data_IF_027948787656
#
_entry.id   IF_027948787656
#
_cell.length_a   1.000
_cell.length_b   1.000
_cell.length_c   1.000
_cell.angle_alpha   90.00
_cell.angle_beta   90.00
_cell.angle_gamma   90.00
#
_symmetry.space_group_name_H-M   'P 1'
#
loop_
_entity.id
_entity.type
_entity.pdbx_description
1 polymer ?
#
# COMPACT_ATOMS: atom_id res chain seq x y z
N UNK A 1 40.09 2.44 29.29
CA UNK A 1 38.44 3.11 29.56
C UNK A 1 38.48 3.26 28.07
N UNK A 2 37.70 2.10 27.76
CA UNK A 2 37.13 1.53 26.69
C UNK A 2 35.86 2.13 26.12
N UNK A 3 35.22 3.46 25.24
CA UNK A 3 33.71 4.02 25.03
C UNK A 3 33.73 3.06 24.50
N UNK A 4 32.61 2.70 24.94
CA UNK A 4 31.27 2.01 24.37
C UNK A 4 30.65 2.95 23.61
N UNK A 5 30.56 3.10 22.13
CA UNK A 5 29.86 3.76 21.41
C UNK A 5 28.60 3.35 21.57
N UNK A 6 27.76 3.64 22.27
CA UNK A 6 25.98 2.99 22.52
C UNK A 6 25.58 3.22 20.71
N UNK A 7 25.68 2.91 19.96
CA UNK A 7 25.20 3.36 18.70
C UNK A 7 23.53 2.82 18.70
N UNK A 8 23.30 4.14 18.89
CA UNK A 8 21.38 4.26 18.63
C UNK A 8 21.00 3.06 17.97
N UNK A 9 20.06 2.38 17.68
CA UNK A 9 19.82 1.54 16.42
C UNK A 9 19.11 2.35 15.35
N UNK A 10 19.93 2.00 13.77
CA UNK A 10 19.72 2.56 13.05
C UNK A 10 17.92 3.27 13.12
N UNK A 11 17.54 4.27 13.41
CA UNK A 11 16.52 5.29 12.89
C UNK A 11 15.91 4.96 11.47
N UNK A 12 14.70 4.33 11.23
CA UNK A 12 13.76 3.61 10.38
C UNK A 12 13.38 5.33 9.94
N UNK A 13 13.70 6.05 8.29
CA UNK A 13 13.63 7.51 8.26
C UNK A 13 12.49 6.91 7.06
N UNK A 14 11.53 7.76 6.55
CA UNK A 14 10.58 7.62 5.47
C UNK A 14 11.39 7.26 3.98
N UNK A 15 12.40 7.71 3.80
CA UNK A 15 13.38 7.52 2.89
C UNK A 15 13.50 6.46 2.40
N UNK A 16 14.02 5.86 3.71
CA UNK A 16 14.61 4.23 3.33
C UNK A 16 13.74 3.45 3.66
N UNK A 17 12.33 3.90 4.35
CA UNK A 17 11.46 2.56 4.43
C UNK A 17 10.65 2.84 2.99
N UNK A 18 10.34 4.02 2.46
CA UNK A 18 9.84 3.90 0.46
C UNK A 18 10.93 3.22 -0.17
N UNK A 19 12.36 3.24 0.22
CA UNK A 19 13.28 2.92 -0.73
C UNK A 19 13.05 0.92 -1.00
N UNK A 20 12.67 0.40 0.51
CA UNK A 20 12.33 -0.62 0.93
C UNK A 20 11.38 -1.48 0.06
N UNK A 21 10.05 -0.34 0.56
CA UNK A 21 8.74 -0.54 -0.34
C UNK A 21 8.79 -0.98 -1.52
N UNK A 22 9.60 -0.08 -2.55
CA UNK A 22 9.67 0.11 -3.86
C UNK A 22 10.53 -0.94 -4.22
N UNK A 23 11.63 -1.57 -3.63
CA UNK A 23 12.11 -2.96 -3.97
C UNK A 23 11.48 -3.91 -3.77
N UNK A 24 10.65 -4.09 -2.05
CA UNK A 24 9.68 -5.09 -1.96
C UNK A 24 8.76 -5.41 -3.36
N UNK A 25 7.99 -4.14 -3.84
CA UNK A 25 7.29 -4.08 -4.71
C UNK A 25 7.69 -4.43 -5.99
N UNK A 26 8.65 -4.48 -6.19
CA UNK A 26 9.33 -4.92 -7.27
C UNK A 26 9.51 -6.54 -7.43
N UNK A 27 10.51 -6.98 -6.35
CA UNK A 27 11.18 -8.19 -5.98
C UNK A 27 9.97 -9.14 -6.01
N UNK A 28 9.15 -9.25 -4.84
CA UNK A 28 8.16 -9.68 -4.66
C UNK A 28 6.96 -10.11 -5.55
N UNK A 29 6.39 -9.10 -5.63
CA UNK A 29 5.11 -8.73 -6.11
C UNK A 29 5.16 -8.37 -7.83
N UNK A 30 6.23 -8.57 -8.40
CA UNK A 30 6.42 -8.15 -9.61
C UNK A 30 5.62 -6.81 -10.11
N UNK A 31 5.38 -5.87 -9.37
CA UNK A 31 5.17 -4.65 -10.33
C UNK A 31 6.32 -4.01 -10.65
N UNK A 32 5.98 -3.32 -11.96
CA UNK A 32 6.42 -2.88 -12.77
C UNK A 32 7.62 -1.00 -11.89
N UNK A 33 9.13 -0.87 -11.86
CA UNK A 33 9.83 -0.35 -11.94
C UNK A 33 9.30 0.99 -11.64
N UNK A 34 8.73 1.40 -12.45
CA UNK A 34 8.29 2.55 -13.31
C UNK A 34 6.43 3.06 -11.81
N UNK A 35 5.91 2.12 -11.42
CA UNK A 35 4.79 2.23 -10.74
C UNK A 35 5.12 2.63 -9.33
N UNK A 36 6.31 1.10 -9.12
CA UNK A 36 6.60 1.03 -7.73
C UNK A 36 7.56 2.77 -7.38
N UNK A 37 8.30 2.95 -8.18
CA UNK A 37 9.34 4.28 -8.03
C UNK A 37 8.07 5.69 -7.73
N UNK A 38 7.11 5.45 -9.00
CA UNK A 38 6.49 6.34 -8.91
C UNK A 38 5.27 6.46 -7.81
N UNK A 39 5.17 5.39 -7.10
CA UNK A 39 4.03 5.46 -6.07
C UNK A 39 4.89 6.12 -4.49
N UNK A 40 6.22 5.42 -4.76
CA UNK A 40 7.28 6.35 -3.48
C UNK A 40 7.44 7.43 -3.92
N UNK A 41 7.50 8.34 -4.65
CA UNK A 41 7.74 9.53 -4.96
C UNK A 41 6.40 10.73 -5.04
N UNK A 42 5.20 9.97 -5.01
CA UNK A 42 3.60 10.64 -4.36
C UNK A 42 3.64 10.29 -3.01
N UNK A 43 4.09 9.16 -2.22
CA UNK A 43 4.09 9.22 -0.60
C UNK A 43 5.02 10.33 -0.50
N UNK A 44 6.13 10.24 -0.50
CA UNK A 44 7.06 11.28 -0.41
C UNK A 44 6.36 12.76 -0.42
N UNK A 45 6.24 13.29 -1.37
CA UNK A 45 4.99 14.03 -1.71
C UNK A 45 3.72 14.75 -0.62
N UNK A 46 3.10 13.12 -0.39
CA UNK A 46 2.05 13.45 0.33
C UNK A 46 2.00 13.78 1.81
N UNK A 47 3.53 13.50 2.02
CA UNK A 47 3.89 12.88 3.64
C UNK A 47 4.62 13.95 3.92
N UNK A 48 5.17 14.56 3.17
CA UNK A 48 6.72 15.61 3.51
C UNK A 48 6.00 16.80 4.31
N UNK A 49 6.55 16.71 5.49
CA UNK A 49 6.26 17.91 6.61
C UNK A 49 5.16 17.22 7.83
N UNK A 50 4.73 15.92 7.50
CA UNK A 50 3.86 15.37 8.45
C UNK A 50 4.44 14.47 9.33
N UNK A 51 5.44 13.85 8.74
CA UNK A 51 6.11 12.62 9.51
C UNK A 51 7.64 13.45 9.91
N UNK A 52 7.72 12.64 11.15
CA UNK A 52 8.96 13.61 11.60
C UNK A 52 10.55 12.98 10.63
N UNK A 53 11.61 14.12 10.50
CA UNK A 53 12.68 13.73 9.81
C UNK A 53 13.77 13.06 10.28
N UNK A 54 13.54 13.23 11.26
CA UNK A 54 14.29 12.62 12.69
C UNK A 54 14.06 10.86 13.10
N UNK A 55 12.95 10.55 12.41
CA UNK A 55 12.73 8.70 12.62
C UNK A 55 11.22 8.68 12.83
N UNK A 56 10.60 7.41 12.18
CA UNK A 56 9.39 7.56 12.15
C UNK A 56 8.87 6.32 13.43
N UNK A 57 7.93 6.81 14.06
CA UNK A 57 7.39 6.35 15.15
C UNK A 57 6.78 4.85 14.24
N UNK A 58 6.38 3.54 15.12
CA UNK A 58 5.55 2.67 14.62
C UNK A 58 3.99 2.83 13.88
N UNK A 59 3.77 4.27 14.50
CA UNK A 59 2.48 4.75 13.66
C UNK A 59 2.68 5.93 12.59
N UNK A 60 3.92 6.30 12.38
CA UNK A 60 4.23 6.95 11.09
C UNK A 60 4.56 5.61 10.04
N UNK A 61 5.20 4.66 10.04
CA UNK A 61 5.19 3.42 9.64
C UNK A 61 4.32 2.69 9.09
N UNK A 62 3.45 2.38 10.20
CA UNK A 62 1.67 1.84 9.03
C UNK A 62 1.28 3.19 8.37
N UNK A 63 1.10 4.28 8.78
CA UNK A 63 0.81 5.03 7.87
C UNK A 63 1.05 5.47 6.32
N UNK A 64 2.54 5.61 6.53
CA UNK A 64 3.37 5.42 5.22
C UNK A 64 3.32 4.30 4.03
N UNK A 65 3.35 3.11 5.11
CA UNK A 65 2.90 1.88 4.19
C UNK A 65 1.50 1.97 3.63
N UNK A 66 0.61 1.62 4.45
CA UNK A 66 -0.64 1.94 3.90
C UNK A 66 -0.89 2.77 2.77
N UNK A 67 -0.71 4.41 3.14
CA UNK A 67 -0.57 5.11 2.29
C UNK A 67 0.16 4.75 0.65
N UNK A 68 1.26 3.92 0.82
CA UNK A 68 2.15 4.08 -0.38
C UNK A 68 0.97 3.06 -0.92
N UNK A 69 0.77 1.62 -0.07
CA UNK A 69 0.01 0.94 -0.89
C UNK A 69 -1.46 1.10 -1.67
N UNK A 70 -1.83 2.08 -1.13
CA UNK A 70 -3.26 2.65 -1.64
C UNK A 70 -2.22 3.79 -3.07
N UNK A 71 -1.49 4.34 -2.70
CA UNK A 71 -1.01 4.98 -3.77
C UNK A 71 -0.58 4.37 -5.36
N UNK A 72 -0.07 2.88 -4.44
CA UNK A 72 0.44 1.64 -5.61
C UNK A 72 -0.52 1.55 -6.85
N UNK A 73 -1.54 0.77 -5.83
CA UNK A 73 -2.58 0.35 -6.60
C UNK A 73 -3.45 1.27 -7.51
N UNK A 74 -3.66 2.63 -6.76
CA UNK A 74 -4.10 3.81 -7.77
C UNK A 74 -3.34 3.73 -9.42
N UNK A 75 -1.60 4.33 -9.05
CA UNK A 75 -1.15 4.00 -9.96
C UNK A 75 -0.85 3.01 -11.07
N UNK A 76 -0.77 1.78 -10.74
CA UNK A 76 -0.97 0.47 -11.04
C UNK A 76 -2.22 0.15 -12.33
N UNK A 77 -3.58 0.81 -11.71
CA UNK A 77 -4.66 1.10 -11.97
C UNK A 77 -4.58 1.84 -13.42
N UNK A 78 -3.76 3.33 -13.08
CA UNK A 78 -4.04 4.46 -13.99
C UNK A 78 -2.81 4.13 -15.37
N UNK A 79 -1.66 3.35 -15.22
CA UNK A 79 -0.53 2.79 -15.82
C UNK A 79 -1.09 1.55 -16.74
N UNK A 80 -1.88 0.87 -16.23
CA UNK A 80 -2.44 -0.38 -17.01
C UNK A 80 -1.23 -1.18 -17.25
N UNK A 81 0.14 -1.40 -16.93
CA UNK A 81 0.93 -2.43 -17.14
C UNK A 81 0.82 -3.80 -16.88
N UNK A 82 1.51 -4.39 -17.75
CA UNK A 82 0.81 -6.26 -17.16
C UNK A 82 1.22 -6.60 -16.22
N UNK A 83 2.69 -6.39 -15.61
CA UNK A 83 3.17 -6.63 -14.31
C UNK A 83 2.29 -6.43 -13.32
N UNK A 84 1.36 -5.22 -13.37
CA UNK A 84 0.45 -4.27 -12.19
C UNK A 84 -0.60 -5.04 -12.16
N UNK A 85 -1.33 -6.23 -12.83
CA UNK A 85 -2.36 -6.59 -12.95
C UNK A 85 -3.05 -6.98 -11.90
N UNK A 86 -2.36 -7.51 -10.83
CA UNK A 86 -2.49 -7.52 -9.35
C UNK A 86 -3.31 -6.56 -8.83
N UNK A 87 -2.80 -5.45 -8.66
CA UNK A 87 -2.44 -4.75 -8.03
C UNK A 87 -3.82 -3.64 -8.63
N UNK A 88 -4.13 -3.81 -9.89
CA UNK A 88 -5.33 -3.11 -10.74
C UNK A 88 -6.63 -3.54 -9.51
N UNK A 89 -6.38 -5.46 -9.82
CA UNK A 89 -7.22 -5.90 -9.67
C UNK A 89 -8.14 -5.49 -8.02
N UNK A 90 -6.77 -5.46 -7.01
CA UNK A 90 -7.11 -4.89 -5.84
C UNK A 90 -7.69 -3.36 -5.66
N UNK A 91 -7.22 -2.59 -6.28
CA UNK A 91 -7.84 -1.53 -6.69
C UNK A 91 -9.39 -1.09 -7.12
N UNK A 92 -9.77 -2.14 -7.86
CA UNK A 92 -11.52 -1.99 -8.09
C UNK A 92 -11.83 -3.07 -7.37
N UNK A 93 -11.54 -3.54 -6.63
CA UNK A 93 -12.45 -4.44 -5.49
C UNK A 93 -12.41 -3.63 -4.24
N UNK A 94 -11.81 -2.59 -3.88
CA UNK A 94 -11.59 -2.20 -2.86
C UNK A 94 -12.42 -0.53 -3.15
N UNK A 95 -12.22 -0.18 -4.37
CA UNK A 95 -13.77 1.06 -4.71
C UNK A 95 -15.05 0.30 -4.55
N UNK A 96 -14.93 -1.30 -5.38
CA UNK A 96 -16.50 -1.47 -5.15
C UNK A 96 -16.95 -1.12 -4.24
N UNK A 97 -16.41 -1.65 -2.85
CA UNK A 97 -15.97 -2.07 -1.67
C UNK A 97 -16.86 -0.72 -1.09
N UNK A 98 -15.77 0.11 -1.37
CA UNK A 98 -16.14 1.66 -0.77
C UNK A 98 -17.72 2.29 -1.14
N UNK A 99 -17.83 2.01 -2.57
CA UNK A 99 -19.14 2.52 -3.14
C UNK A 99 -19.92 2.01 -2.51
N UNK A 100 -20.24 1.11 -2.28
CA UNK A 100 -21.65 -0.01 -1.65
C UNK A 100 -21.31 0.29 -0.24
N UNK A 101 -20.01 0.16 1.06
CA UNK A 101 -20.50 1.31 2.14
C UNK A 101 -20.62 2.99 2.00
N UNK A 102 -20.12 3.04 0.91
CA UNK A 102 -20.88 4.57 1.36
C UNK A 102 -22.65 4.88 0.77
N UNK A 103 -23.15 3.85 0.08
CA UNK A 103 -24.82 3.59 0.05
C UNK A 103 -25.45 2.87 1.17
N UNK A 104 -24.81 2.22 2.23
CA UNK A 104 -25.43 1.43 2.97
C UNK A 104 -25.64 -0.23 2.65
N UNK A 105 -24.85 -0.49 2.12
CA UNK A 105 -24.97 -1.65 1.35
C UNK A 105 -24.42 -2.95 2.97
N UNK A 106 -25.20 -3.80 3.28
CA UNK A 106 -25.06 -5.17 4.28
C UNK A 106 -23.54 -5.36 3.94
N UNK A 107 -23.02 -6.04 4.42
CA UNK A 107 -21.49 -6.69 4.47
C UNK A 107 -21.73 -7.78 4.18
N UNK A 108 -22.55 -8.72 4.38
CA UNK A 108 -23.09 -10.42 3.41
C UNK A 108 -23.38 -9.89 2.09
N UNK A 109 -24.15 -8.50 1.70
CA UNK A 109 -24.40 -8.26 0.51
C UNK A 109 -23.35 -7.73 -0.33
N UNK A 110 -22.30 -7.07 0.47
CA UNK A 110 -21.13 -6.39 -0.32
C UNK A 110 -19.72 -7.83 -0.63
N UNK A 111 -20.05 -9.01 0.00
CA UNK A 111 -19.72 -10.14 -0.10
C UNK A 111 -19.88 -10.98 -1.65
N UNK A 112 -21.05 -10.65 -1.65
CA UNK A 112 -21.95 -11.11 -2.80
C UNK A 112 -21.86 -10.28 -3.98
N UNK A 113 -21.42 -9.17 -3.98
CA UNK A 113 -21.87 -8.10 -5.12
C UNK A 113 -20.33 -8.20 -5.24
N UNK A 114 -19.32 -8.30 -4.68
CA UNK A 114 -17.49 -8.76 -5.09
C UNK A 114 -17.40 -10.28 -5.70
N UNK A 115 -18.11 -11.01 -5.12
CA UNK A 115 -18.13 -12.66 -6.12
C UNK A 115 -19.19 -11.78 -7.41
N UNK A 116 -19.97 -11.58 -7.85
CA UNK A 116 -20.70 -11.31 -8.85
C UNK A 116 -19.53 -10.52 -9.94
N UNK A 117 -18.91 -9.28 -9.40
CA UNK A 117 -17.98 -8.71 -10.25
C UNK A 117 -16.52 -9.24 -10.80
N UNK A 118 -16.41 -10.13 -9.66
CA UNK A 118 -14.66 -10.59 -9.73
C UNK A 118 -14.39 -12.33 -9.37
N UNK A 119 -15.92 -12.53 -8.91
CA UNK A 119 -15.69 -14.29 -8.94
C UNK A 119 -14.65 -14.44 -7.48
N UNK A 120 -13.99 -15.83 -7.58
CA UNK A 120 -13.19 -16.07 -6.28
C UNK A 120 -12.01 -15.35 -5.90
N UNK A 121 -11.68 -14.41 -7.03
CA UNK A 121 -10.22 -13.73 -6.99
C UNK A 121 -10.35 -12.37 -6.43
N UNK A 122 -11.70 -11.99 -6.56
CA UNK A 122 -12.41 -10.56 -5.88
C UNK A 122 -12.52 -10.81 -4.23
N UNK A 123 -13.00 -12.47 -4.18
CA UNK A 123 -12.97 -13.11 -2.67
C UNK A 123 -11.69 -12.74 -1.87
N UNK A 124 -10.99 -13.24 -2.45
CA UNK A 124 -9.65 -13.52 -2.11
C UNK A 124 -8.35 -12.07 -1.81
N UNK A 125 -9.03 -10.90 -2.81
CA UNK A 125 -8.54 -10.07 -2.21
C UNK A 125 -9.23 -9.02 -1.08
N UNK A 126 -10.64 -9.28 -1.20
CA UNK A 126 -11.88 -9.14 -0.11
C UNK A 126 -11.18 -9.73 1.43
N UNK A 127 -11.07 -11.09 1.09
CA UNK A 127 -10.71 -11.52 2.45
C UNK A 127 -8.95 -10.69 3.13
N UNK A 128 -8.49 -10.70 2.31
CA UNK A 128 -7.17 -9.96 2.66
C UNK A 128 -6.82 -8.66 3.21
N UNK A 129 -8.09 -8.22 2.45
CA UNK A 129 -8.01 -6.98 2.80
C UNK A 129 -8.65 -6.77 4.55
N UNK A 130 -9.57 -7.45 4.88
CA UNK A 130 -10.53 -7.40 6.32
C UNK A 130 -9.17 -7.99 7.65
N UNK A 131 -8.35 -8.43 6.74
CA UNK A 131 -7.33 -9.21 8.01
C UNK A 131 -6.46 -8.30 7.93
N UNK A 132 -6.37 -6.99 7.65
CA UNK A 132 -5.10 -6.09 7.81
C UNK A 132 -5.04 -4.77 8.03
#
# INVERSE_FOLDING_TARGET
>A
MRSVIDSAPPKVTMRSLLISLADDAQAIHGVAPETARGAAAATTRALAGRVSAEGLSPSDERRIRAYYSAVLRAQAFRLRRRGDARYRGEFQVASLVADLRSVGTPADKIREEVATFFGERGLQILDRSEVA
#
